data_IF_160396844214
#
_entry.id   IF_160396844214
#
_cell.length_a   1.000
_cell.length_b   1.000
_cell.length_c   1.000
_cell.angle_alpha   90.00
_cell.angle_beta   90.00
_cell.angle_gamma   90.00
#
_symmetry.space_group_name_H-M   'P 1'
#
loop_
_entity.id
_entity.type
_entity.pdbx_description
1 polymer ?
#
# COMPACT_ATOMS: atom_id res chain seq x y z
N UNK A 1 51.71 2.62 12.14
CA UNK A 1 50.27 2.96 12.07
C UNK A 1 48.63 2.29 12.11
N UNK A 2 48.27 2.28 12.37
CA UNK A 2 46.85 1.05 12.92
C UNK A 2 45.80 1.14 12.20
N UNK A 3 45.80 0.37 11.21
CA UNK A 3 44.91 0.22 10.03
C UNK A 3 43.52 -0.28 10.87
N UNK A 4 42.47 0.46 11.58
CA UNK A 4 41.40 -0.12 12.28
C UNK A 4 40.63 -1.08 11.16
N UNK A 5 40.62 -2.11 11.88
CA UNK A 5 39.35 -3.19 10.76
C UNK A 5 38.19 -2.66 11.10
N UNK A 6 37.51 -2.01 9.88
CA UNK A 6 36.30 -1.92 10.36
C UNK A 6 35.43 -3.10 10.30
N UNK A 7 34.59 -3.17 11.10
CA UNK A 7 33.82 -4.40 11.68
C UNK A 7 32.35 -4.34 10.97
N UNK A 8 32.02 -5.79 9.87
CA UNK A 8 31.04 -5.75 9.32
C UNK A 8 29.64 -5.24 9.60
N UNK A 9 29.22 -4.68 8.11
CA UNK A 9 27.73 -4.02 9.02
C UNK A 9 26.93 -4.60 10.35
N UNK A 10 26.44 -3.38 10.90
CA UNK A 10 25.73 -4.02 12.33
C UNK A 10 24.62 -4.99 11.82
N UNK A 11 24.16 -5.84 12.56
CA UNK A 11 23.46 -6.83 12.30
C UNK A 11 23.25 -8.01 11.62
N UNK A 12 24.27 -9.05 11.54
CA UNK A 12 23.52 -10.12 10.83
C UNK A 12 22.69 -10.79 11.40
N UNK A 13 21.45 -10.73 10.99
CA UNK A 13 19.96 -11.66 11.65
C UNK A 13 20.77 -12.91 12.19
N UNK A 14 21.59 -13.24 12.75
CA UNK A 14 21.66 -14.70 13.41
C UNK A 14 20.79 -15.17 14.16
N UNK A 15 19.77 -15.61 13.77
CA UNK A 15 18.80 -15.46 14.74
C UNK A 15 17.12 -15.78 14.13
N UNK A 16 16.51 -16.43 14.56
CA UNK A 16 15.24 -16.67 13.23
C UNK A 16 14.24 -15.57 13.91
N UNK A 17 13.83 -14.47 13.61
CA UNK A 17 13.20 -13.61 13.36
C UNK A 17 11.65 -14.21 13.26
N UNK A 18 10.68 -14.33 14.10
CA UNK A 18 9.31 -14.97 14.29
C UNK A 18 8.29 -14.13 13.83
N UNK A 19 7.68 -13.30 13.03
CA UNK A 19 6.93 -12.76 12.99
C UNK A 19 5.40 -12.97 13.02
N UNK A 20 4.78 -13.27 14.16
CA UNK A 20 3.24 -13.18 14.24
C UNK A 20 2.42 -12.25 13.89
N UNK A 21 1.49 -12.37 12.47
CA UNK A 21 0.60 -11.58 12.03
C UNK A 21 -0.92 -12.18 13.09
N UNK A 22 -1.68 -10.86 14.04
CA UNK A 22 -2.88 -11.31 14.06
C UNK A 22 -3.99 -10.04 13.29
N UNK A 23 -4.64 -10.77 12.80
CA UNK A 23 -5.79 -9.33 12.55
C UNK A 23 -7.44 -10.67 11.74
N UNK A 24 -8.89 -9.99 11.53
CA UNK A 24 -9.61 -10.49 10.42
C UNK A 24 -9.70 -10.08 9.73
N UNK A 25 -8.82 -10.95 8.91
CA UNK A 25 -9.02 -11.34 7.17
C UNK A 25 -10.23 -11.24 6.28
N UNK A 26 -10.53 -10.74 5.73
CA UNK A 26 -11.76 -11.09 4.64
C UNK A 26 -10.95 -11.01 3.28
N UNK A 27 -10.89 -12.01 2.76
CA UNK A 27 -10.14 -12.34 1.02
C UNK A 27 -10.28 -11.61 0.28
N UNK A 28 -11.52 -10.47 0.31
CA UNK A 28 -12.02 -10.34 -1.42
C UNK A 28 -11.63 -8.65 -0.94
N UNK A 29 -10.93 -8.77 0.18
CA UNK A 29 -10.64 -7.01 0.25
C UNK A 29 -9.37 -6.46 -0.04
N UNK A 30 -9.09 -5.52 -0.59
CA UNK A 30 -7.78 -4.74 -1.14
C UNK A 30 -6.93 -4.35 0.08
N UNK A 31 -7.42 -4.35 1.44
CA UNK A 31 -7.15 -3.68 2.85
C UNK A 31 -5.71 -4.45 3.51
N UNK A 32 -4.73 -5.39 2.73
CA UNK A 32 -3.87 -5.43 3.30
C UNK A 32 -2.85 -5.54 2.21
N UNK A 33 -2.73 -5.18 1.25
CA UNK A 33 -1.34 -4.73 0.21
C UNK A 33 -0.37 -4.53 0.99
N UNK A 34 -0.76 -3.03 1.78
CA UNK A 34 0.27 -2.61 2.45
C UNK A 34 1.49 -3.31 3.10
N UNK A 35 0.71 -4.09 4.30
CA UNK A 35 1.39 -5.51 4.89
C UNK A 35 2.31 -6.47 3.86
N UNK A 36 1.44 -7.27 2.91
CA UNK A 36 1.68 -8.47 2.13
C UNK A 36 2.67 -7.49 1.13
N UNK A 37 2.71 -6.18 0.86
CA UNK A 37 3.97 -5.84 -0.07
C UNK A 37 5.18 -5.78 0.75
N UNK A 38 4.89 -5.21 1.91
CA UNK A 38 6.34 -5.74 3.01
C UNK A 38 6.70 -7.23 2.97
N UNK A 39 5.56 -7.91 3.47
CA UNK A 39 5.59 -9.18 3.56
C UNK A 39 6.95 -9.73 2.32
N UNK A 40 6.10 -9.49 1.07
CA UNK A 40 6.84 -9.87 -0.28
C UNK A 40 8.27 -9.52 -0.80
N UNK A 41 8.62 -8.22 -0.24
CA UNK A 41 9.51 -7.22 -0.24
C UNK A 41 10.74 -8.07 1.15
N UNK A 42 10.10 -8.74 1.91
CA UNK A 42 11.26 -8.98 3.30
C UNK A 42 11.31 -10.60 2.77
N UNK A 43 10.50 -11.73 2.57
CA UNK A 43 10.66 -12.65 2.06
C UNK A 43 11.65 -12.45 0.70
N UNK A 44 11.91 -11.93 -0.35
CA UNK A 44 12.66 -11.84 -1.31
C UNK A 44 13.87 -11.24 -1.11
N UNK A 45 13.72 -10.26 -0.09
CA UNK A 45 15.71 -9.81 0.20
C UNK A 45 16.31 -9.96 1.73
N UNK A 46 15.12 -11.40 2.35
CA UNK A 46 15.79 -11.55 3.81
C UNK A 46 15.03 -13.08 3.84
N UNK A 47 16.02 -13.67 3.11
CA UNK A 47 15.14 -15.53 2.79
C UNK A 47 15.65 -16.42 4.40
N UNK A 48 16.25 -15.40 5.00
CA UNK A 48 16.67 -15.85 6.80
C UNK A 48 15.20 -15.39 7.86
N UNK A 49 14.42 -14.54 7.29
CA UNK A 49 13.51 -14.15 7.63
C UNK A 49 11.80 -15.53 7.62
N UNK A 50 11.97 -16.24 9.14
CA UNK A 50 10.65 -17.00 8.87
C UNK A 50 9.37 -16.38 9.44
N UNK A 51 8.55 -15.78 8.37
CA UNK A 51 7.52 -15.73 8.36
C UNK A 51 6.20 -16.78 9.30
N UNK A 52 5.65 -16.55 10.89
CA UNK A 52 4.83 -17.49 11.13
C UNK A 52 3.86 -16.77 11.12
N UNK A 53 2.38 -17.98 10.43
CA UNK A 53 1.10 -17.45 10.61
C UNK A 53 0.78 -17.93 11.55
N UNK A 54 -0.26 -17.51 12.47
CA UNK A 54 -0.80 -18.30 13.48
C UNK A 54 -1.78 -19.56 12.87
N UNK A 55 -2.21 -20.65 13.10
CA UNK A 55 -2.18 -22.11 12.53
C UNK A 55 -3.73 -21.69 12.59
N UNK A 56 -4.23 -22.53 11.82
CA UNK A 56 -6.37 -22.21 11.59
C UNK A 56 -6.52 -23.19 12.24
N UNK A 57 -7.85 -23.13 12.66
CA UNK A 57 -8.64 -23.99 13.79
C UNK A 57 -9.12 -25.01 13.02
N UNK A 58 -8.61 -26.49 13.63
CA UNK A 58 -9.54 -27.51 12.61
C UNK A 58 -10.68 -26.93 12.40
N UNK A 59 -11.08 -28.73 11.22
CA UNK A 59 -12.16 -28.16 10.49
C UNK A 59 -13.60 -28.65 11.83
N UNK A 60 -12.93 -29.06 12.93
CA UNK A 60 -14.29 -29.64 14.09
C UNK A 60 -14.34 -28.48 14.63
N UNK A 61 -14.62 -27.25 14.28
CA UNK A 61 -15.11 -25.93 14.92
C UNK A 61 -16.18 -25.24 14.01
N UNK A 62 -17.23 -26.29 13.62
CA UNK A 62 -18.58 -25.90 12.42
C UNK A 62 -19.13 -25.00 13.22
N UNK A 63 -19.38 -24.64 14.41
CA UNK A 63 -19.67 -23.93 15.37
C UNK A 63 -19.85 -22.13 14.79
N UNK A 64 -18.88 -21.71 14.26
CA UNK A 64 -18.72 -20.43 13.47
C UNK A 64 -19.32 -20.49 12.44
N UNK A 65 -20.56 -19.80 12.47
CA UNK A 65 -21.37 -20.05 11.10
C UNK A 65 -20.92 -19.56 9.82
N UNK A 66 -19.84 -19.29 9.52
CA UNK A 66 -18.66 -19.33 8.03
C UNK A 66 -17.65 -20.07 8.45
N UNK A 67 -17.09 -20.84 7.61
CA UNK A 67 -16.18 -21.72 7.20
C UNK A 67 -14.91 -20.54 6.88
N UNK A 68 -13.81 -20.97 7.57
CA UNK A 68 -12.43 -20.49 6.98
C UNK A 68 -12.36 -20.50 5.87
N UNK A 69 -11.79 -19.58 5.45
CA UNK A 69 -11.66 -19.32 3.66
C UNK A 69 -9.64 -19.81 3.64
N UNK A 70 -9.18 -20.04 2.95
CA UNK A 70 -7.43 -20.75 2.30
C UNK A 70 -7.47 -19.49 1.09
N UNK A 71 -6.63 -18.99 0.38
CA UNK A 71 -6.55 -18.42 -0.28
C UNK A 71 -5.10 -18.33 -0.63
N UNK A 72 -4.57 -19.20 -2.05
CA UNK A 72 -3.07 -19.42 -2.56
C UNK A 72 -2.88 -17.95 -3.27
N UNK A 73 -1.98 -17.34 -2.80
CA UNK A 73 -1.60 -15.83 -3.75
C UNK A 73 -0.93 -16.45 -5.26
N UNK A 74 -0.38 -15.71 -5.83
CA UNK A 74 -0.10 -15.91 -7.50
C UNK A 74 1.17 -16.28 -7.27
N UNK A 75 2.01 -16.68 -5.89
CA UNK A 75 3.19 -17.30 -6.22
C UNK A 75 3.14 -18.51 -5.44
N UNK A 76 2.19 -19.09 -5.06
CA UNK A 76 1.41 -20.44 -4.73
C UNK A 76 1.26 -20.16 -2.59
N UNK A 77 2.03 -18.87 -2.15
CA UNK A 77 1.75 -18.74 -0.58
C UNK A 77 0.67 -19.05 -0.38
N UNK A 78 0.20 -20.01 0.50
CA UNK A 78 -0.81 -20.05 1.32
C UNK A 78 -1.30 -19.23 2.75
N UNK A 79 -2.58 -18.36 2.79
CA UNK A 79 -2.81 -17.57 3.51
C UNK A 79 -3.87 -18.10 3.98
N UNK A 80 -4.07 -17.95 5.40
CA UNK A 80 -5.19 -18.46 6.47
C UNK A 80 -5.57 -17.19 7.55
N UNK A 81 -7.36 -17.79 7.63
CA UNK A 81 -7.96 -16.55 8.50
C UNK A 81 -8.57 -16.71 9.40
N UNK A 82 -8.52 -16.15 10.58
CA UNK A 82 -9.54 -16.35 11.72
C UNK A 82 -9.90 -15.55 12.55
N UNK A 83 -11.37 -15.70 12.57
CA UNK A 83 -12.55 -14.77 12.72
C UNK A 83 -13.05 -14.17 14.35
N UNK A 84 -11.84 -15.12 15.38
CA UNK A 84 -12.30 -15.01 16.69
C UNK A 84 -11.29 -15.02 17.99
N UNK A 85 -11.38 -13.50 18.34
CA UNK A 85 -10.35 -12.64 19.00
C UNK A 85 -9.72 -13.73 20.10
N UNK A 86 -10.61 -14.86 20.88
CA UNK A 86 -10.90 -15.38 22.69
C UNK A 86 -10.26 -17.15 21.93
N UNK A 87 -10.53 -17.29 20.40
CA UNK A 87 -9.78 -18.16 20.06
C UNK A 87 -8.20 -18.17 19.69
N UNK A 88 -7.82 -16.94 19.35
CA UNK A 88 -6.64 -16.45 18.54
C UNK A 88 -5.58 -16.52 20.17
N UNK A 89 -6.04 -16.08 21.03
CA UNK A 89 -5.17 -16.18 22.49
C UNK A 89 -4.78 -17.39 22.70
N UNK A 90 -6.15 -18.06 22.86
CA UNK A 90 -5.65 -19.41 23.40
C UNK A 90 -4.71 -20.45 22.50
N UNK A 91 -4.89 -20.23 21.32
CA UNK A 91 -4.24 -20.66 20.31
C UNK A 91 -2.42 -20.25 20.12
N UNK A 92 -2.28 -18.82 20.82
CA UNK A 92 -0.99 -18.91 20.55
C UNK A 92 -0.22 -19.33 22.03
N UNK A 93 -0.93 -19.34 23.17
CA UNK A 93 -0.64 -20.28 24.02
C UNK A 93 -0.42 -21.53 24.03
N UNK A 94 -1.22 -22.42 23.05
CA UNK A 94 -0.81 -23.65 22.36
C UNK A 94 0.30 -23.87 21.61
N UNK A 95 0.44 -22.94 20.31
CA UNK A 95 1.51 -22.75 19.72
C UNK A 95 2.61 -22.68 20.28
N UNK A 96 2.95 -22.26 21.32
CA UNK A 96 4.23 -22.19 22.12
C UNK A 96 4.90 -21.24 22.14
N UNK A 97 4.37 -19.67 21.92
CA UNK A 97 4.67 -18.85 21.68
C UNK A 97 5.48 -18.46 22.83
N UNK A 98 7.04 -18.44 22.61
CA UNK A 98 8.09 -18.08 23.75
C UNK A 98 8.30 -16.44 24.55
N UNK A 99 8.48 -16.76 25.54
CA UNK A 99 8.48 -15.23 26.39
C UNK A 99 9.87 -15.27 25.53
N UNK A 100 9.18 -13.34 25.32
CA UNK A 100 10.46 -12.90 24.28
C UNK A 100 10.51 -12.92 23.17
N UNK A 101 9.06 -13.19 22.33
CA UNK A 101 8.91 -13.05 21.27
C UNK A 101 8.48 -11.81 20.97
N UNK A 102 8.38 -11.53 19.48
CA UNK A 102 8.35 -10.20 19.37
C UNK A 102 7.10 -10.02 18.38
N UNK A 103 5.63 -9.52 18.60
CA UNK A 103 4.82 -9.51 18.20
C UNK A 103 3.90 -8.88 17.81
N UNK A 104 3.33 -9.08 16.38
CA UNK A 104 2.95 -7.67 15.60
C UNK A 104 1.34 -7.53 15.19
N UNK A 105 0.81 -6.90 15.83
CA UNK A 105 -0.58 -6.89 16.00
C UNK A 105 -0.79 -5.72 14.68
N UNK A 106 -1.93 -6.47 13.46
CA UNK A 106 -2.03 -5.58 12.29
C UNK A 106 -3.41 -4.99 12.88
N UNK A 107 -3.82 -3.94 12.70
CA UNK A 107 -5.38 -3.27 13.43
C UNK A 107 -5.60 -2.51 11.70
N UNK A 108 -7.02 -2.96 12.10
CA UNK A 108 -8.06 -2.36 10.60
C UNK A 108 -8.65 -0.68 10.59
N UNK A 109 -7.98 -0.01 10.35
CA UNK A 109 -8.98 1.35 10.56
C UNK A 109 -10.80 1.47 9.78
N UNK A 110 -10.59 0.69 8.76
CA UNK A 110 -12.11 0.16 8.12
C UNK A 110 -12.96 0.00 9.02
N UNK A 111 -14.08 0.36 9.86
CA UNK A 111 -15.07 -0.46 10.10
C UNK A 111 -16.33 -0.17 8.63
N UNK A 112 -16.88 -1.67 8.84
CA UNK A 112 -18.18 -1.51 7.65
C UNK A 112 -19.27 -0.37 7.63
N UNK A 113 -19.57 0.22 7.26
CA UNK A 113 -20.95 1.05 7.55
C UNK A 113 -22.00 0.00 8.20
N UNK A 114 -22.10 0.42 9.46
CA UNK A 114 -23.22 -0.32 10.36
C UNK A 114 -22.54 -1.52 11.16
N UNK A 115 -21.25 -2.05 10.85
CA UNK A 115 -20.27 -2.21 12.03
C UNK A 115 -19.99 -1.58 13.32
N UNK A 116 -19.43 -2.67 14.65
CA UNK A 116 -19.27 -1.38 15.41
C UNK A 116 -17.90 -0.97 15.52
N UNK A 117 -17.03 0.58 16.02
CA UNK A 117 -15.85 0.38 15.64
C UNK A 117 -14.66 -0.02 15.84
N UNK A 118 -14.43 -0.29 14.79
CA UNK A 118 -12.77 -1.61 14.96
C UNK A 118 -12.26 -1.19 15.97
N UNK A 119 -12.28 -2.25 17.16
CA UNK A 119 -11.84 -1.51 18.34
C UNK A 119 -12.13 -2.35 19.82
N UNK A 120 -13.47 -3.08 19.65
CA UNK A 120 -13.74 -4.14 20.89
C UNK A 120 -12.73 -5.95 20.32
N UNK A 121 -13.14 -6.12 18.89
CA UNK A 121 -12.29 -7.58 18.89
C UNK A 121 -10.48 -7.16 19.56
N UNK A 122 -10.07 -5.81 18.93
CA UNK A 122 -8.43 -5.67 18.98
C UNK A 122 -8.44 -5.41 20.46
N UNK A 123 -9.16 -4.70 20.86
CA UNK A 123 -8.95 -4.90 22.72
C UNK A 123 -9.20 -5.81 23.31
N UNK A 124 -9.39 -7.11 22.93
CA UNK A 124 -9.26 -8.28 23.51
C UNK A 124 -7.47 -9.04 23.35
N UNK A 125 -7.20 -8.31 22.28
CA UNK A 125 -5.98 -8.63 21.82
C UNK A 125 -4.90 -8.35 22.89
N UNK A 126 -4.77 -7.15 22.49
CA UNK A 126 -4.35 -6.50 23.19
C UNK A 126 -4.08 -6.39 25.15
N UNK A 127 -5.50 -6.92 25.71
CA UNK A 127 -5.72 -6.96 26.87
C UNK A 127 -4.89 -8.60 27.51
N UNK A 128 -4.96 -9.14 26.41
CA UNK A 128 -4.02 -10.79 26.18
C UNK A 128 -2.95 -10.20 26.41
N UNK A 129 -2.00 -9.20 25.62
CA UNK A 129 -0.63 -9.30 25.48
C UNK A 129 -0.47 -8.80 26.61
N UNK A 130 -1.14 -7.85 27.16
CA UNK A 130 -0.88 -7.25 27.89
C UNK A 130 -0.84 -8.15 29.61
N UNK A 131 -1.20 -9.07 29.64
CA UNK A 131 -1.51 -10.20 30.51
C UNK A 131 -0.04 -11.07 30.65
N UNK A 132 0.12 -11.43 29.55
CA UNK A 132 1.23 -12.85 28.80
C UNK A 132 2.31 -11.89 28.87
N UNK A 133 2.74 -11.01 29.28
CA UNK A 133 4.12 -10.33 29.32
C UNK A 133 5.06 -10.23 28.21
N UNK A 134 4.28 -10.48 26.94
CA UNK A 134 5.17 -10.20 25.38
C UNK A 134 5.68 -8.66 25.71
N UNK A 135 7.32 -8.90 25.43
CA UNK A 135 8.21 -7.82 25.57
C UNK A 135 8.08 -6.72 24.79
N UNK A 136 7.33 -7.14 23.18
CA UNK A 136 7.80 -6.21 22.26
C UNK A 136 6.25 -5.92 21.34
N UNK A 137 5.54 -5.02 21.10
CA UNK A 137 4.10 -4.91 20.49
C UNK A 137 4.79 -3.77 19.38
N UNK A 138 4.45 -4.40 18.41
CA UNK A 138 4.86 -3.49 17.14
C UNK A 138 2.80 -3.73 16.27
N UNK A 139 2.60 -2.59 16.34
CA UNK A 139 0.96 -2.46 15.20
C UNK A 139 0.59 -2.25 13.84
N UNK A 140 0.57 -2.59 13.00
CA UNK A 140 0.40 -1.77 11.88
C UNK A 140 -0.97 -1.31 11.70
N UNK A 141 -1.21 0.07 11.61
CA UNK A 141 -2.98 0.32 11.12
C UNK A 141 -2.63 0.79 9.90
N UNK A 142 -3.84 0.14 9.03
CA UNK A 142 -3.72 -0.01 7.56
C UNK A 142 -5.16 0.57 7.70
N UNK A 143 -5.52 0.94 6.22
CA UNK A 143 -6.94 1.16 5.58
C UNK A 143 -7.37 2.04 6.32
N UNK A 144 -6.91 3.36 6.97
CA UNK A 144 -7.41 4.26 7.63
C UNK A 144 -7.50 5.42 6.63
N UNK A 145 -8.42 5.39 5.82
CA UNK A 145 -8.80 6.37 4.79
C UNK A 145 -9.30 7.65 4.83
N UNK A 146 -9.74 7.26 6.40
CA UNK A 146 -10.72 8.54 6.47
C UNK A 146 -10.18 8.85 8.56
N UNK A 147 -8.93 8.89 8.46
CA UNK A 147 -8.39 9.25 9.45
C UNK A 147 -8.96 9.25 11.31
N UNK A 148 -9.91 7.65 11.13
CA UNK A 148 -10.91 8.30 12.38
C UNK A 148 -10.59 7.34 13.07
N UNK A 149 -9.29 6.70 13.24
CA UNK A 149 -9.03 5.49 14.44
C UNK A 149 -8.62 6.56 15.58
N UNK A 150 -8.99 5.76 16.76
CA UNK A 150 -8.64 6.41 18.18
C UNK A 150 -7.62 5.98 18.78
N UNK A 151 -6.62 6.75 19.24
CA UNK A 151 -5.41 6.85 19.74
C UNK A 151 -5.22 5.94 20.66
N UNK A 152 -6.45 6.12 22.32
CA UNK A 152 -5.66 5.20 23.32
C UNK A 152 -5.91 3.29 22.73
N UNK A 153 -6.48 3.09 21.90
CA UNK A 153 -5.64 1.73 21.31
C UNK A 153 -4.10 1.53 20.75
N UNK A 154 -3.72 2.12 20.95
CA UNK A 154 -2.19 2.10 20.20
C UNK A 154 -1.21 2.49 21.41
N UNK A 155 -1.47 3.21 22.99
CA UNK A 155 -0.81 3.64 23.78
C UNK A 155 0.71 2.83 23.72
N UNK A 156 -0.07 1.39 24.28
CA UNK A 156 1.17 0.09 24.32
C UNK A 156 1.55 -0.52 23.37
N UNK A 157 1.85 0.79 22.34
CA UNK A 157 2.84 -0.68 21.11
C UNK A 157 4.26 0.26 21.37
N UNK A 158 5.33 -0.65 21.18
CA UNK A 158 6.56 0.24 20.94
C UNK A 158 6.46 1.10 20.17
N UNK A 159 6.30 0.40 18.60
CA UNK A 159 6.16 0.86 17.25
C UNK A 159 4.62 1.08 16.58
N UNK A 160 4.22 1.80 16.06
CA UNK A 160 3.12 1.95 14.85
C UNK A 160 3.69 2.12 14.06
N UNK A 161 3.22 1.74 12.66
CA UNK A 161 3.28 1.96 11.38
C UNK A 161 1.72 2.42 11.05
N UNK A 162 1.81 3.56 10.45
CA UNK A 162 0.32 3.85 9.83
C UNK A 162 0.36 3.94 8.19
N UNK A 163 -0.59 4.10 7.83
CA UNK A 163 -0.44 4.30 6.09
C UNK A 163 -0.67 5.87 5.44
N UNK A 164 -1.19 6.26 7.08
CA UNK A 164 -1.81 8.05 6.53
C UNK A 164 -1.17 8.69 7.81
N UNK A 165 -0.78 9.87 7.67
CA UNK A 165 -0.23 10.60 8.82
C UNK A 165 -2.16 11.46 9.49
N UNK A 166 -2.05 10.90 10.72
CA UNK A 166 -3.33 11.10 11.44
C UNK A 166 -3.21 12.39 12.74
N UNK A 167 -3.96 13.39 12.59
CA UNK A 167 -4.31 14.29 13.54
C UNK A 167 -4.30 13.75 14.83
N UNK A 168 -5.24 12.97 14.76
CA UNK A 168 -5.44 12.10 16.49
C UNK A 168 -4.81 11.16 16.83
N UNK A 169 -3.29 10.97 16.43
CA UNK A 169 -2.51 10.71 17.02
C UNK A 169 -1.19 11.21 16.95
N UNK A 170 -1.41 13.02 17.12
CA UNK A 170 -0.44 13.87 17.28
C UNK A 170 0.38 13.57 18.84
N UNK A 171 -0.64 13.35 19.63
CA UNK A 171 -0.46 13.35 20.95
C UNK A 171 0.39 11.91 21.47
N UNK A 172 0.25 10.91 20.67
CA UNK A 172 1.11 9.91 20.59
C UNK A 172 2.86 9.70 20.07
N UNK A 173 3.70 9.71 21.37
CA UNK A 173 4.98 10.15 20.84
C UNK A 173 5.32 9.49 19.57
N UNK A 174 5.96 10.59 18.54
CA UNK A 174 6.11 10.48 17.21
C UNK A 174 7.21 9.70 17.19
N UNK A 175 8.24 9.38 17.71
CA UNK A 175 9.19 8.68 17.97
C UNK A 175 8.68 7.06 17.76
N UNK A 176 7.81 6.71 17.86
CA UNK A 176 6.91 5.44 17.54
C UNK A 176 6.31 5.65 16.74
N UNK A 177 5.91 6.24 15.84
CA UNK A 177 5.53 6.53 14.66
C UNK A 177 6.31 6.47 13.44
N UNK A 178 5.80 5.17 12.87
CA UNK A 178 6.28 5.31 11.43
C UNK A 178 5.44 4.98 9.79
N UNK A 179 5.94 5.45 9.05
CA UNK A 179 5.24 5.30 8.07
C UNK A 179 5.01 3.92 7.43
N UNK A 180 3.97 3.11 6.46
CA UNK A 180 3.46 2.24 6.33
C UNK A 180 2.80 2.49 4.81
N UNK A 181 3.47 2.28 3.61
CA UNK A 181 3.29 2.73 2.42
C UNK A 181 2.35 1.85 1.47
N UNK A 182 1.29 2.49 1.08
CA UNK A 182 -0.43 1.68 0.82
C UNK A 182 0.32 0.47 -0.31
N UNK A 183 1.49 1.38 -0.68
CA UNK A 183 1.75 -0.17 -2.03
C UNK A 183 1.56 -0.16 -3.11
N UNK A 184 2.09 -1.67 -3.66
CA UNK A 184 0.97 -1.90 -4.79
C UNK A 184 -0.23 -2.31 -4.90
N UNK A 185 -1.37 -3.03 -5.27
CA UNK A 185 -2.43 -3.71 -4.78
C UNK A 185 -1.95 -5.14 -4.87
N UNK A 186 -2.34 -5.99 -3.59
CA UNK A 186 -1.68 -7.37 -3.60
C UNK A 186 -2.03 -8.59 -4.84
N UNK A 187 -3.53 -7.91 -5.92
CA UNK A 187 -3.92 -8.33 -6.85
C UNK A 187 -3.17 -7.75 -8.13
N UNK A 188 -2.42 -6.90 -7.74
CA UNK A 188 -1.39 -6.25 -9.26
C UNK A 188 -0.35 -7.34 -9.74
N UNK A 189 0.01 -7.39 -10.93
CA UNK A 189 0.89 -8.20 -11.31
C UNK A 189 2.05 -8.23 -10.87
N UNK A 190 3.42 -8.70 -10.59
CA UNK A 190 4.96 -8.37 -10.03
C UNK A 190 5.08 -7.28 -11.50
N UNK A 191 6.06 -6.41 -11.49
CA UNK A 191 6.60 -6.01 -12.74
C UNK A 191 8.40 -6.66 -12.64
N UNK A 192 8.87 -7.03 -13.54
CA UNK A 192 10.53 -7.27 -13.81
C UNK A 192 10.98 -6.29 -14.48
N UNK A 193 12.50 -6.09 -14.24
CA UNK A 193 13.20 -4.95 -15.05
C UNK A 193 12.82 -5.24 -16.56
N UNK A 194 12.78 -6.71 -17.18
CA UNK A 194 12.79 -7.09 -18.06
C UNK A 194 11.63 -6.86 -19.21
N UNK A 195 10.56 -6.51 -17.80
CA UNK A 195 9.24 -5.98 -19.03
C UNK A 195 9.09 -4.25 -18.57
N UNK A 196 10.32 -3.44 -18.47
CA UNK A 196 10.06 -2.08 -18.59
C UNK A 196 10.43 -2.20 -20.01
N UNK A 197 9.30 -0.97 -20.60
CA UNK A 197 9.43 -0.60 -22.03
C UNK A 197 10.28 0.56 -21.70
N UNK A 198 11.50 1.39 -22.77
CA UNK A 198 12.14 2.16 -22.82
C UNK A 198 10.66 3.54 -23.07
N UNK A 199 10.93 4.37 -22.64
CA UNK A 199 9.75 5.76 -22.81
C UNK A 199 9.46 6.19 -24.51
N UNK A 200 10.29 6.45 -25.32
CA UNK A 200 10.43 6.31 -26.62
C UNK A 200 9.97 5.09 -27.40
N UNK A 201 9.46 4.02 -26.38
CA UNK A 201 8.90 2.77 -27.26
C UNK A 201 7.45 2.71 -27.10
N UNK A 202 6.87 3.67 -25.57
CA UNK A 202 5.76 3.33 -24.64
C UNK A 202 4.97 3.77 -26.00
N UNK A 203 3.49 3.18 -26.13
CA UNK A 203 2.33 3.42 -27.23
C UNK A 203 1.22 4.76 -26.68
N UNK A 204 1.67 5.44 -25.48
CA UNK A 204 0.59 5.96 -25.15
C UNK A 204 1.48 7.03 -24.43
N UNK A 205 1.13 8.42 -24.44
CA UNK A 205 1.96 9.83 -23.68
C UNK A 205 0.75 9.65 -22.11
N UNK A 206 -0.29 8.85 -22.00
CA UNK A 206 -0.61 8.61 -20.97
C UNK A 206 -1.51 8.08 -21.11
N UNK A 207 -2.12 7.66 -19.63
CA UNK A 207 -3.20 6.53 -19.00
C UNK A 207 -3.94 7.37 -17.84
N UNK A 208 -5.48 7.32 -18.25
CA UNK A 208 -6.15 7.60 -16.78
C UNK A 208 -7.13 6.70 -16.63
N UNK A 209 -7.12 5.67 -15.97
CA UNK A 209 -8.00 4.48 -15.11
C UNK A 209 -9.14 5.10 -14.03
N UNK A 210 -10.50 5.69 -14.20
CA UNK A 210 -10.93 5.96 -12.48
C UNK A 210 -12.56 5.64 -12.91
N UNK A 211 -12.76 6.27 -11.57
CA UNK A 211 -14.72 6.17 -11.48
C UNK A 211 -14.89 7.43 -10.86
N UNK A 212 -15.57 7.71 -12.16
CA UNK A 212 -16.34 9.10 -12.22
C UNK A 212 -17.01 9.38 -11.32
N UNK A 213 -18.01 8.57 -10.44
CA UNK A 213 -19.04 8.98 -9.95
C UNK A 213 -18.78 9.14 -8.24
N UNK A 214 -17.13 8.96 -8.08
CA UNK A 214 -17.07 8.73 -6.79
C UNK A 214 -16.27 10.48 -5.99
N UNK A 215 -15.60 10.88 -7.23
CA UNK A 215 -15.19 12.04 -6.70
C UNK A 215 -15.43 13.40 -8.00
N UNK A 216 -15.91 14.42 -7.53
CA UNK A 216 -15.59 16.05 -8.68
C UNK A 216 -14.60 15.86 -9.42
N UNK A 217 -13.25 16.02 -8.79
CA UNK A 217 -11.85 15.87 -9.37
C UNK A 217 -11.85 15.14 -10.90
N UNK A 218 -12.45 14.09 -10.50
CA UNK A 218 -12.51 13.01 -11.51
C UNK A 218 -12.99 13.28 -12.94
N UNK A 219 -14.58 13.78 -12.62
CA UNK A 219 -15.39 14.31 -13.24
C UNK A 219 -14.78 15.83 -14.05
N UNK A 220 -14.11 16.45 -13.49
CA UNK A 220 -13.29 17.97 -13.85
C UNK A 220 -12.52 17.49 -14.78
N UNK A 221 -11.43 16.33 -14.17
CA UNK A 221 -10.41 15.98 -15.03
C UNK A 221 -10.73 15.42 -16.73
N UNK A 222 -12.12 14.60 -16.91
CA UNK A 222 -12.42 14.12 -18.09
C UNK A 222 -12.91 15.00 -18.31
N UNK A 223 -13.84 15.69 -18.05
CA UNK A 223 -13.96 16.98 -19.16
C UNK A 223 -12.89 18.33 -19.55
N UNK A 224 -11.84 18.62 -19.21
CA UNK A 224 -10.53 18.83 -19.44
C UNK A 224 -9.92 17.97 -20.21
N UNK A 225 -9.79 16.83 -20.42
CA UNK A 225 -9.46 15.98 -21.36
C UNK A 225 -10.41 15.92 -22.62
N UNK A 226 -11.51 16.07 -22.47
CA UNK A 226 -12.69 16.27 -23.68
C UNK A 226 -13.01 17.25 -24.45
N UNK A 227 -12.86 18.43 -23.77
CA UNK A 227 -13.10 19.87 -24.31
C UNK A 227 -12.00 20.97 -24.61
N UNK A 228 -10.79 20.53 -23.97
CA UNK A 228 -9.43 20.99 -23.72
C UNK A 228 -8.54 20.54 -24.44
N UNK A 229 -8.19 19.64 -24.08
CA UNK A 229 -6.92 18.51 -24.81
C UNK A 229 -7.11 18.13 -26.33
N UNK A 230 -8.34 17.30 -26.21
CA UNK A 230 -8.49 16.54 -27.19
C UNK A 230 -8.90 17.66 -28.68
N UNK A 231 -9.52 18.36 -28.46
CA UNK A 231 -9.33 19.43 -29.37
C UNK A 231 -8.18 19.74 -29.90
N UNK A 232 -6.83 20.42 -29.09
CA UNK A 232 -6.00 20.96 -29.21
C UNK A 232 -4.89 19.68 -29.85
N UNK A 233 -4.82 18.53 -29.04
CA UNK A 233 -3.91 17.31 -29.49
C UNK A 233 -4.66 16.19 -29.74
N UNK A 234 -5.62 16.59 -31.04
CA UNK A 234 -6.26 15.20 -31.81
C UNK A 234 -6.06 13.59 -31.77
N UNK A 235 -4.80 13.76 -32.20
CA UNK A 235 -3.66 12.74 -32.36
C UNK A 235 -2.72 12.27 -31.22
N UNK A 236 -2.90 12.61 -29.93
CA UNK A 236 -2.31 12.75 -28.99
C UNK A 236 -2.55 10.92 -28.77
N UNK A 237 -2.03 9.53 -28.79
CA UNK A 237 -2.40 8.71 -28.28
C UNK A 237 -2.33 8.43 -26.83
N UNK A 238 -3.75 8.15 -26.09
CA UNK A 238 -4.30 8.05 -24.64
C UNK A 238 -4.71 7.09 -24.28
N UNK A 239 -4.76 6.40 -23.50
CA UNK A 239 -5.46 5.17 -22.73
C UNK A 239 -6.40 5.99 -21.74
N UNK A 240 -7.60 6.39 -21.74
CA UNK A 240 -8.95 6.04 -20.79
C UNK A 240 -9.89 5.40 -20.79
N UNK A 241 -10.25 5.12 -18.92
CA UNK A 241 -10.89 4.16 -19.24
C UNK A 241 -11.69 4.55 -17.57
N UNK A 242 -13.14 4.45 -17.94
CA UNK A 242 -13.86 5.38 -17.21
C UNK A 242 -14.98 4.33 -16.56
N UNK A 243 -14.95 4.16 -15.25
CA UNK A 243 -16.21 3.53 -14.85
C UNK A 243 -17.63 4.62 -14.12
N UNK A 244 -18.64 4.49 -14.67
CA UNK A 244 -19.66 5.20 -14.39
C UNK A 244 -20.45 4.33 -13.38
N UNK A 245 -20.43 3.47 -13.00
CA UNK A 245 -21.20 2.68 -11.89
C UNK A 245 -20.68 2.14 -11.02
N UNK A 246 -20.44 2.03 -9.61
CA UNK A 246 -20.25 1.31 -8.67
C UNK A 246 -20.74 -0.52 -8.73
N UNK A 247 -19.59 -1.72 -8.90
CA UNK A 247 -20.46 -2.61 -9.07
C UNK A 247 -19.99 -3.42 -7.29
N UNK A 248 -19.75 -2.83 -7.20
CA UNK A 248 -18.74 -3.89 -5.74
C UNK A 248 -17.63 -4.68 -5.91
N UNK A 249 -17.90 -5.15 -7.34
CA UNK A 249 -16.95 -6.21 -7.27
C UNK A 249 -15.87 -5.61 -8.63
N UNK A 250 -14.71 -5.82 -8.30
CA UNK A 250 -13.46 -5.29 -9.50
C UNK A 250 -12.55 -6.40 -10.36
N UNK A 251 -14.01 -6.67 -11.41
CA UNK A 251 -13.78 -7.34 -12.11
C UNK A 251 -14.03 -6.86 -13.46
N UNK A 252 -13.65 -7.34 -14.73
CA UNK A 252 -14.04 -6.78 -16.20
C UNK A 252 -15.24 -7.02 -16.51
N UNK A 253 -16.45 -8.02 -16.16
CA UNK A 253 -17.64 -7.77 -16.09
C UNK A 253 -17.93 -7.11 -15.23
N UNK A 254 -18.13 -6.10 -14.64
CA UNK A 254 -18.68 -4.85 -13.82
C UNK A 254 -17.45 -3.82 -14.30
N UNK A 255 -17.28 -3.83 -15.48
CA UNK A 255 -16.50 -2.91 -16.64
C UNK A 255 -15.19 -1.51 -16.11
N UNK A 256 -14.53 -2.86 -15.03
CA UNK A 256 -13.01 -2.07 -14.92
C UNK A 256 -11.85 -3.16 -15.65
N UNK A 257 -10.99 -2.18 -15.53
CA UNK A 257 -9.76 -2.81 -16.39
C UNK A 257 -9.53 -3.66 -15.75
N UNK A 258 -8.87 -5.36 -16.12
CA UNK A 258 -8.13 -6.38 -15.27
C UNK A 258 -6.93 -5.91 -14.88
N UNK A 259 -6.31 -6.65 -13.89
CA UNK A 259 -5.15 -6.17 -13.20
C UNK A 259 -3.75 -6.52 -14.45
N UNK A 260 -4.19 -7.52 -15.00
CA UNK A 260 -3.32 -7.86 -15.96
C UNK A 260 -2.98 -6.89 -16.77
N UNK A 261 -3.82 -6.27 -17.63
CA UNK A 261 -4.25 -4.71 -18.73
C UNK A 261 -3.76 -3.64 -18.26
N UNK A 262 -4.44 -3.59 -17.23
CA UNK A 262 -3.70 -2.24 -16.16
C UNK A 262 -2.25 -2.12 -16.00
N UNK A 263 -1.63 -3.25 -16.10
CA UNK A 263 -0.36 -3.34 -15.73
C UNK A 263 0.55 -2.84 -16.99
N UNK A 264 0.44 -4.04 -18.25
CA UNK A 264 -0.05 -3.33 -19.85
C UNK A 264 0.11 -2.34 -20.35
N UNK A 265 -0.77 -1.69 -19.66
CA UNK A 265 -1.06 -0.10 -20.29
C UNK A 265 0.18 0.85 -19.81
N UNK A 266 -0.01 0.48 -18.02
CA UNK A 266 1.07 1.31 -17.28
C UNK A 266 2.58 0.77 -17.89
N UNK A 267 3.14 0.08 -18.17
CA UNK A 267 4.32 0.26 -19.07
C UNK A 267 4.34 0.51 -20.31
N UNK A 268 3.14 0.59 -21.08
CA UNK A 268 2.72 1.39 -22.22
C UNK A 268 2.67 3.03 -22.01
N UNK A 269 2.60 3.75 -20.91
CA UNK A 269 2.43 5.33 -20.51
C UNK A 269 3.14 6.02 -19.95
N UNK A 270 3.87 6.76 -20.78
CA UNK A 270 4.85 7.48 -20.18
C UNK A 270 4.26 8.35 -18.84
N UNK A 271 3.17 8.51 -18.89
CA UNK A 271 2.24 9.34 -18.01
C UNK A 271 1.63 8.81 -17.13
N UNK A 272 1.31 8.86 -16.05
CA UNK A 272 -0.09 8.12 -15.77
C UNK A 272 -0.93 9.07 -14.69
N UNK A 273 -1.90 9.43 -15.12
CA UNK A 273 -2.70 10.98 -14.63
C UNK A 273 -3.23 10.07 -13.27
N UNK A 274 -3.44 10.76 -12.04
CA UNK A 274 -3.80 10.60 -10.75
C UNK A 274 -4.51 11.16 -10.06
N UNK A 275 -5.58 11.28 -10.64
CA UNK A 275 -6.79 12.06 -9.71
C UNK A 275 -7.23 11.50 -8.45
N UNK A 276 -7.24 12.05 -7.44
CA UNK A 276 -7.36 12.03 -5.94
C UNK A 276 -8.90 11.13 -5.90
N UNK A 277 -8.46 9.97 -4.97
CA UNK A 277 -9.92 9.36 -4.34
C UNK A 277 -10.47 10.08 -3.30
N UNK A 278 -10.70 8.51 -2.24
CA UNK A 278 -11.11 9.31 -1.02
C UNK A 278 -9.76 10.45 -0.18
N UNK A 279 -8.49 9.34 -0.38
CA UNK A 279 -7.14 9.58 -0.20
C UNK A 279 -6.38 10.19 -1.50
N UNK A 280 -5.59 10.68 -1.59
CA UNK A 280 -5.03 11.22 -2.77
C UNK A 280 -3.68 10.45 -2.95
N UNK A 281 -2.88 9.76 -1.98
CA UNK A 281 -2.14 8.45 -1.90
C UNK A 281 -2.97 7.05 -2.50
N UNK A 282 -3.09 6.28 -3.60
CA UNK A 282 -3.64 5.19 -3.89
C UNK A 282 -2.93 4.34 -4.40
N UNK A 283 -3.31 2.84 -4.73
CA UNK A 283 -2.71 2.12 -5.51
C UNK A 283 -2.10 2.84 -6.43
N UNK A 284 -2.40 3.08 -7.29
CA UNK A 284 -2.32 3.47 -8.90
C UNK A 284 -0.72 3.90 -8.63
N UNK A 285 -0.53 4.68 -7.73
CA UNK A 285 0.66 5.49 -7.36
C UNK A 285 2.27 4.84 -7.22
N UNK A 286 1.87 3.54 -6.64
CA UNK A 286 2.81 2.79 -6.49
C UNK A 286 3.14 2.25 -7.41
N UNK A 287 1.83 1.55 -8.67
CA UNK A 287 1.39 0.79 -9.18
C UNK A 287 2.19 1.26 -10.71
N UNK A 288 2.08 2.42 -10.97
CA UNK A 288 2.71 3.55 -11.72
C UNK A 288 3.76 3.89 -11.33
N UNK A 289 4.52 3.83 -10.42
CA UNK A 289 5.91 4.07 -10.06
C UNK A 289 6.89 2.83 -10.11
N UNK A 290 6.18 1.48 -10.12
CA UNK A 290 7.00 0.66 -10.39
C UNK A 290 7.06 0.23 -11.98
N UNK A 291 5.82 0.66 -12.46
CA UNK A 291 6.16 0.09 -14.32
C UNK A 291 6.95 1.65 -14.74
N UNK A 292 7.68 2.04 -13.91
CA UNK A 292 7.98 3.52 -14.66
C UNK A 292 7.90 4.51 -15.58
N UNK A 293 5.77 4.36 -15.35
CA UNK A 293 5.45 5.76 -15.73
C UNK A 293 4.88 6.61 -14.67
N UNK A 294 5.46 7.61 -15.38
CA UNK A 294 5.43 9.36 -14.33
C UNK A 294 4.11 9.49 -13.88
N UNK A 295 3.83 9.42 -12.81
CA UNK A 295 2.80 9.82 -11.77
C UNK A 295 2.45 11.43 -11.88
N UNK A 296 1.35 11.80 -12.62
CA UNK A 296 0.73 13.27 -12.73
C UNK A 296 0.12 13.58 -11.10
N UNK A 297 0.14 14.24 -10.41
CA UNK A 297 -0.64 14.45 -9.51
C UNK A 297 -1.29 16.15 -9.43
N UNK A 298 -1.99 16.61 -9.45
CA UNK A 298 -2.69 17.73 -9.27
C UNK A 298 -2.56 18.21 -7.62
N UNK A 299 -2.30 19.44 -7.28
CA UNK A 299 -2.78 19.48 -5.50
C UNK A 299 -4.05 20.83 -5.07
N UNK A 300 -4.77 20.26 -6.40
CA UNK A 300 -6.23 21.10 -6.27
C UNK A 300 -6.91 19.34 -5.79
N UNK A 301 -7.93 19.24 -4.62
CA UNK A 301 -8.43 18.50 -3.93
C UNK A 301 -7.98 17.89 -3.24
N UNK A 302 -6.89 18.11 -2.57
CA UNK A 302 -5.68 17.71 -1.70
C UNK A 302 -6.41 17.69 -0.62
N UNK A 303 -7.83 18.06 -0.13
CA UNK A 303 -8.48 18.53 0.61
C UNK A 303 -8.62 16.81 1.55
N UNK A 304 -8.51 16.38 2.83
CA UNK A 304 -8.53 15.21 2.86
C UNK A 304 -8.62 15.18 4.65
N UNK A 305 -9.22 13.83 5.04
CA UNK A 305 -9.58 13.61 6.30
C UNK A 305 -8.54 13.67 6.66
N UNK A 306 -6.95 13.07 6.74
CA UNK A 306 -5.80 12.58 6.92
C UNK A 306 -4.46 14.35 6.64
N UNK A 307 -3.98 14.43 7.15
CA UNK A 307 -2.68 15.13 7.51
C UNK A 307 -1.72 14.74 6.19
N UNK A 308 -0.81 15.81 5.60
CA UNK A 308 0.11 15.65 4.84
C UNK A 308 0.41 14.32 3.80
N UNK A 309 -0.47 13.92 2.96
CA UNK A 309 -0.28 12.99 2.14
C UNK A 309 0.76 12.46 1.04
N UNK A 310 1.31 13.92 0.84
CA UNK A 310 2.39 13.32 0.20
C UNK A 310 4.19 13.42 0.78
N UNK A 311 3.94 13.49 2.26
CA UNK A 311 5.45 13.71 3.04
C UNK A 311 6.44 12.92 2.25
N UNK A 312 6.02 11.69 1.98
CA UNK A 312 7.11 10.69 1.63
C UNK A 312 7.08 10.78 -0.22
N UNK A 313 6.54 11.47 -0.91
CA UNK A 313 7.16 11.45 -2.24
C UNK A 313 7.07 13.08 -2.90
N UNK A 314 7.72 13.69 -2.06
CA UNK A 314 7.94 15.71 -2.18
C UNK A 314 9.30 15.41 -3.17
N UNK A 315 10.02 14.64 -2.79
CA UNK A 315 11.29 14.00 -3.74
C UNK A 315 11.35 13.64 -4.54
N UNK A 316 10.01 12.77 -5.15
CA UNK A 316 9.75 11.45 -6.15
C UNK A 316 10.03 12.68 -7.27
N UNK A 317 10.11 12.02 -8.24
CA UNK A 317 10.71 12.59 -10.31
C UNK A 317 9.30 12.58 -10.88
N UNK A 318 8.42 12.95 -10.06
CA UNK A 318 6.58 13.24 -10.22
C UNK A 318 6.41 14.22 -10.87
N UNK A 319 5.34 14.73 -11.89
CA UNK A 319 4.92 15.50 -12.06
C UNK A 319 4.28 16.37 -11.11
N UNK A 320 3.76 17.30 -10.37
CA UNK A 320 3.21 18.32 -9.75
C UNK A 320 2.50 19.41 -10.76
N UNK A 321 1.11 19.32 -10.35
CA UNK A 321 0.22 20.40 -11.16
C UNK A 321 -0.52 21.26 -9.92
N UNK A 322 -0.35 22.49 -10.11
CA UNK A 322 -1.16 23.31 -9.09
C UNK A 322 -2.59 22.59 -9.35
N UNK A 323 -3.12 22.46 -10.55
CA UNK A 323 -4.79 22.00 -10.86
C UNK A 323 -4.35 21.40 -12.36
N UNK A 324 -5.85 20.84 -12.28
CA UNK A 324 -6.14 19.70 -13.23
C UNK A 324 -5.70 20.64 -14.88
N UNK A 325 -6.32 22.07 -14.54
CA UNK A 325 -6.23 22.60 -16.19
C UNK A 325 -4.81 22.93 -16.61
N UNK A 326 -3.77 22.81 -16.35
CA UNK A 326 -2.61 22.77 -16.69
C UNK A 326 -2.21 21.39 -17.33
N UNK A 327 -2.88 20.47 -17.31
CA UNK A 327 -2.27 19.23 -18.41
C UNK A 327 -2.55 19.82 -19.35
N UNK A 328 -3.07 20.42 -20.30
CA UNK A 328 -3.16 20.72 -21.74
C UNK A 328 -1.82 21.18 -22.13
N UNK A 329 -1.19 22.16 -21.01
CA UNK A 329 -0.19 22.39 -21.31
C UNK A 329 1.30 21.23 -21.16
N UNK A 330 1.23 20.82 -20.22
CA UNK A 330 2.16 19.55 -19.97
C UNK A 330 2.09 18.68 -21.45
N UNK A 331 1.49 18.51 -21.72
CA UNK A 331 1.03 17.23 -22.79
C UNK A 331 1.35 18.20 -24.04
N UNK A 332 1.34 19.60 -24.40
CA UNK A 332 1.69 20.55 -25.33
C UNK A 332 3.72 20.31 -25.23
N UNK A 333 3.88 20.43 -23.98
CA UNK A 333 5.30 20.16 -23.46
C UNK A 333 6.11 19.04 -24.01
N UNK A 334 5.28 18.13 -23.28
CA UNK A 334 5.56 16.68 -23.85
C UNK A 334 5.72 16.35 -25.79
N UNK A 335 4.44 17.35 -26.45
CA UNK A 335 4.83 16.66 -27.70
C UNK A 335 5.55 17.65 -28.29
N UNK A 336 6.32 18.70 -27.95
CA UNK A 336 7.90 19.59 -28.60
C UNK A 336 8.78 18.70 -27.99
N UNK A 337 9.07 18.43 -27.10
CA UNK A 337 10.28 18.06 -26.36
C UNK A 337 10.12 16.60 -25.47
N UNK A 338 9.61 15.00 -25.96
CA UNK A 338 9.16 13.88 -25.42
C UNK A 338 10.70 13.61 -24.52
N UNK A 339 11.97 14.02 -24.87
CA UNK A 339 13.47 13.47 -24.99
C UNK A 339 13.25 14.01 -23.16
N UNK A 340 13.23 14.79 -22.93
CA UNK A 340 13.27 15.58 -21.72
C UNK A 340 12.45 14.57 -20.65
N UNK A 341 11.09 14.03 -20.86
CA UNK A 341 10.45 13.36 -19.99
C UNK A 341 10.95 11.75 -20.15
N UNK A 342 11.96 11.01 -21.33
CA UNK A 342 12.30 10.01 -21.03
C UNK A 342 13.45 9.60 -20.12
N UNK A 343 14.13 10.52 -19.29
CA UNK A 343 14.78 10.43 -18.88
C UNK A 343 14.33 10.39 -17.31
N UNK A 344 13.28 11.40 -17.35
CA UNK A 344 12.11 11.03 -15.83
C UNK A 344 11.87 9.67 -15.45
N UNK A 345 11.02 8.93 -16.67
CA UNK A 345 10.96 7.65 -16.76
C UNK A 345 12.02 6.42 -15.70
N UNK A 346 13.03 6.67 -16.12
CA UNK A 346 14.29 6.33 -15.39
C UNK A 346 14.58 6.12 -14.00
N UNK A 347 14.47 7.53 -13.99
CA UNK A 347 14.45 8.43 -12.50
C UNK A 347 13.28 7.92 -11.77
N UNK A 348 12.34 7.84 -12.31
CA UNK A 348 11.12 7.38 -11.38
C UNK A 348 11.77 6.24 -10.62
N UNK A 349 11.45 5.15 -11.57
CA UNK A 349 11.66 4.31 -11.38
C UNK A 349 13.07 3.40 -10.52
N UNK A 350 14.61 4.23 -10.81
CA UNK A 350 15.27 4.22 -9.66
C UNK A 350 14.71 5.07 -8.51
N UNK A 351 14.49 5.59 -8.50
CA UNK A 351 13.42 6.84 -7.30
C UNK A 351 12.97 5.54 -6.45
N UNK A 352 11.93 4.73 -6.45
CA UNK A 352 11.10 3.80 -6.26
C UNK A 352 11.36 2.85 -5.70
N UNK A 353 12.76 2.20 -6.58
CA UNK A 353 13.43 1.08 -5.60
C UNK A 353 14.46 1.59 -4.55
N UNK A 354 14.99 2.80 -4.16
CA UNK A 354 15.25 3.60 -3.56
C UNK A 354 14.29 3.83 -2.03
N UNK A 355 13.27 3.85 -2.21
CA UNK A 355 12.03 4.34 -1.90
C UNK A 355 11.76 3.07 -1.09
N UNK A 356 11.65 2.12 -1.41
CA UNK A 356 11.16 1.22 -1.19
C UNK A 356 12.15 -0.03 -0.61
N UNK A 357 13.57 0.47 -0.41
CA UNK A 357 14.40 -0.04 0.54
C UNK A 357 14.83 1.00 1.60
N UNK A 358 14.25 2.09 1.35
CA UNK A 358 14.83 3.30 2.75
C UNK A 358 13.63 2.58 3.48
N UNK A 359 12.20 2.38 3.35
CA UNK A 359 11.00 2.54 3.80
C UNK A 359 10.66 1.03 4.56
N UNK A 360 10.97 0.07 3.48
CA UNK A 360 10.40 -1.23 3.90
C UNK A 360 12.23 -1.51 4.92
N UNK A 361 13.26 -1.15 4.83
CA UNK A 361 14.25 -1.15 5.97
C UNK A 361 14.55 -0.47 7.06
N UNK A 362 13.51 0.35 6.88
CA UNK A 362 12.97 1.23 8.04
C UNK A 362 12.27 0.33 9.36
N UNK A 363 11.12 -0.30 8.53
CA UNK A 363 10.13 -1.19 9.25
C UNK A 363 11.02 -2.45 9.82
N UNK A 364 11.84 -3.40 9.26
CA UNK A 364 12.56 -4.04 9.47
C UNK A 364 13.33 -3.72 10.42
N UNK A 365 14.16 -2.67 10.25
CA UNK A 365 14.55 -1.99 11.58
C UNK A 365 14.26 -2.31 12.89
N UNK A 366 13.16 -1.21 12.52
CA UNK A 366 12.26 -1.31 13.84
C UNK A 366 11.27 -2.36 14.25
N UNK A 367 11.02 -3.49 13.36
CA UNK A 367 10.58 -4.77 13.98
C UNK A 367 11.49 -5.60 14.36
N UNK A 368 12.85 -5.49 13.96
CA UNK A 368 14.26 -6.61 14.66
C UNK A 368 15.00 -5.56 15.96
N UNK A 369 15.70 -4.39 15.85
CA UNK A 369 16.30 -3.83 16.70
C UNK A 369 15.20 -3.23 17.93
#
# INVERSE_FOLDING_TARGET
DRVAKVKGPPGSLSGRLQIWFFGQMQPHHTNWAPVANFLRWLEHRHPQVQLMWCPNPPRELATCGRPPKTEKAQDGTLYTFCPNDKLLAAKCAEAGVQAGARMLLVIKGRAKRGAPPAGQAELGVLKHIRQHNYTRLAIFLTTDELCTFHSSKVDAAEVIFTQYYHHRLEHVNSSKIYYLPTGISYKFPLITLAEHIPASARKYVFNLVCSIVTNKVRQKLKNIIETKLKPQLPALPVFEHYVYAWSGNYDNKSGYVSQQRFKEVLLDSVFTLMPSGHNPECYRMYESLEAGSIPVVAMEGLETHCAHPFTHFMDAPMVWLDTWDQLPTLMQNYTRDPGKYWAQTAAVTAWYARFKERIYGTIVQRLVM
#
